data_IF_769416803213
#
_entry.id   IF_769416803213
#
_cell.length_a   1.000
_cell.length_b   1.000
_cell.length_c   1.000
_cell.angle_alpha   90.00
_cell.angle_beta   90.00
_cell.angle_gamma   90.00
#
_symmetry.space_group_name_H-M   'P 1'
#
loop_
_entity.id
_entity.type
_entity.pdbx_description
1 polymer ?
#
# COMPACT_ATOMS: atom_id res chain seq x y z
N UNK A 1 8.44 10.80 15.92
CA UNK A 1 8.12 9.62 14.96
C UNK A 1 9.06 9.52 13.81
N UNK A 2 10.12 9.11 13.28
CA UNK A 2 10.30 8.88 12.33
C UNK A 2 10.00 8.78 10.76
N UNK A 3 10.23 9.06 9.98
CA UNK A 3 9.44 8.32 8.89
C UNK A 3 9.75 7.30 8.58
N UNK A 4 9.55 6.34 7.72
CA UNK A 4 9.85 4.94 7.33
C UNK A 4 10.79 5.31 6.09
N UNK A 5 11.66 4.44 6.05
CA UNK A 5 12.77 4.63 4.64
C UNK A 5 12.41 4.03 3.98
N UNK A 6 12.82 4.40 2.75
CA UNK A 6 12.43 3.85 1.13
C UNK A 6 12.14 2.48 1.15
N UNK A 7 13.21 1.97 1.99
CA UNK A 7 13.32 0.40 2.16
C UNK A 7 12.65 -0.31 2.76
N UNK A 8 12.21 0.69 4.17
CA UNK A 8 11.12 -0.61 4.79
C UNK A 8 9.70 -0.37 4.21
N UNK A 9 9.45 1.08 3.48
CA UNK A 9 8.33 0.95 2.49
C UNK A 9 8.30 -0.27 1.89
N UNK A 10 9.73 -0.27 1.12
CA UNK A 10 9.78 -1.52 -0.39
C UNK A 10 9.74 -2.77 0.53
N UNK A 11 9.51 -2.99 1.76
CA UNK A 11 9.96 -4.24 2.66
C UNK A 11 8.24 -4.65 2.86
N UNK A 12 7.55 -3.33 3.44
CA UNK A 12 6.26 -3.49 3.58
C UNK A 12 5.32 -3.87 2.74
N UNK A 13 5.48 -3.14 1.33
CA UNK A 13 4.85 -3.68 0.24
C UNK A 13 5.19 -4.57 -0.46
N UNK A 14 6.82 -5.54 -0.55
CA UNK A 14 6.89 -6.92 -0.74
C UNK A 14 5.83 -8.04 -0.06
N UNK A 15 6.18 -7.70 1.30
CA UNK A 15 5.37 -8.50 2.03
C UNK A 15 4.31 -8.72 2.39
N UNK A 16 3.27 -7.20 1.43
CA UNK A 16 1.72 -7.68 1.21
C UNK A 16 1.37 -8.31 0.11
N UNK A 17 2.82 -8.16 -0.66
CA UNK A 17 2.15 -8.50 -2.52
C UNK A 17 2.49 -10.20 -2.24
N UNK A 18 3.51 -10.74 -0.99
CA UNK A 18 3.47 -12.03 -1.28
C UNK A 18 2.33 -13.15 -0.27
N UNK A 19 1.78 -12.01 0.64
CA UNK A 19 0.46 -12.24 1.25
C UNK A 19 -0.62 -12.82 0.48
N UNK A 20 -0.82 -12.20 -0.71
CA UNK A 20 -2.16 -12.35 -1.99
C UNK A 20 -1.81 -13.84 -2.52
N UNK A 21 -2.82 -14.25 -2.84
CA UNK A 21 -2.90 -16.03 -3.83
C UNK A 21 -3.88 -15.34 -4.55
N UNK A 22 -3.46 -15.47 -6.16
CA UNK A 22 -1.98 -16.06 -6.17
C UNK A 22 -1.24 -14.77 -5.83
N UNK A 23 0.06 -14.45 -6.07
CA UNK A 23 1.49 -13.92 -5.28
C UNK A 23 0.82 -12.39 -6.83
N UNK A 24 0.43 -11.60 -5.75
CA UNK A 24 0.60 -10.25 -7.19
C UNK A 24 2.02 -9.95 -8.09
N UNK A 25 2.55 -9.68 -9.24
CA UNK A 25 3.29 -8.93 -9.88
C UNK A 25 3.48 -7.89 -9.26
N UNK A 26 5.12 -7.59 -9.61
CA UNK A 26 5.71 -6.58 -9.00
C UNK A 26 5.11 -5.34 -10.16
N UNK A 27 4.70 -5.78 -11.25
CA UNK A 27 3.86 -4.53 -11.99
C UNK A 27 2.61 -3.71 -12.00
N UNK A 28 1.93 -4.58 -11.36
CA UNK A 28 0.39 -4.72 -10.62
C UNK A 28 0.36 -3.48 -9.78
N UNK A 29 1.64 -4.49 -8.35
CA UNK A 29 1.92 -3.24 -7.12
C UNK A 29 2.31 -1.80 -8.16
N UNK A 30 3.12 -1.71 -8.98
CA UNK A 30 3.58 -0.37 -9.23
C UNK A 30 2.08 0.50 -9.46
N UNK A 31 1.19 0.04 -10.40
CA UNK A 31 -0.32 0.18 -10.96
C UNK A 31 -1.03 0.82 -10.12
N UNK A 32 -1.45 -0.44 -8.95
CA UNK A 32 -2.16 0.03 -7.59
C UNK A 32 -1.21 1.30 -6.62
N UNK A 33 -0.24 1.57 -6.80
CA UNK A 33 0.67 2.24 -5.59
C UNK A 33 0.10 3.61 -6.56
N UNK A 34 0.30 3.53 -7.85
CA UNK A 34 0.79 5.12 -8.90
C UNK A 34 1.86 5.09 -9.08
N UNK A 35 2.61 4.37 -8.99
CA UNK A 35 4.12 4.33 -9.40
C UNK A 35 4.80 3.26 -10.10
N UNK A 36 5.77 3.84 -10.53
CA UNK A 36 6.94 3.07 -11.85
C UNK A 36 7.76 1.75 -11.13
N UNK A 37 7.70 0.83 -11.60
CA UNK A 37 8.45 -0.11 -11.02
C UNK A 37 9.67 -0.04 -10.93
N UNK A 38 10.45 0.91 -11.86
CA UNK A 38 11.77 2.15 -11.23
C UNK A 38 11.88 2.61 -9.99
N UNK A 39 10.47 3.54 -9.91
CA UNK A 39 10.77 3.98 -8.24
C UNK A 39 11.05 2.77 -7.21
N UNK A 40 9.93 1.63 -7.60
CA UNK A 40 10.30 -0.02 -6.52
C UNK A 40 11.48 -0.15 -6.42
N UNK A 41 12.49 -0.28 -7.62
CA UNK A 41 13.70 -0.30 -7.25
C UNK A 41 14.78 0.51 -6.92
N UNK A 42 14.25 1.55 -6.79
CA UNK A 42 15.06 2.72 -6.41
C UNK A 42 14.76 3.18 -4.47
N UNK A 43 13.80 2.68 -4.26
CA UNK A 43 12.98 2.20 -2.40
C UNK A 43 14.00 0.81 -2.29
N UNK A 44 14.38 -0.26 -3.08
CA UNK A 44 14.86 -1.35 -2.58
C UNK A 44 16.53 -0.70 -2.23
N UNK A 45 16.92 -0.32 -3.41
CA UNK A 45 18.48 0.70 -3.02
C UNK A 45 18.51 1.51 -2.13
N UNK A 46 17.19 1.77 -1.57
CA UNK A 46 17.49 3.30 -0.14
C UNK A 46 16.98 4.60 -1.00
N UNK A 47 16.78 4.41 -1.81
CA UNK A 47 16.40 5.72 -2.87
C UNK A 47 14.96 6.01 -3.38
N UNK A 48 14.59 7.34 -3.33
CA UNK A 48 13.12 7.49 -3.29
C UNK A 48 12.63 8.95 -3.14
N UNK A 49 12.25 9.73 -4.33
CA UNK A 49 11.72 10.97 -3.81
C UNK A 49 10.68 10.97 -2.55
N UNK A 50 10.30 12.15 -2.48
CA UNK A 50 9.32 12.40 -1.14
C UNK A 50 7.92 12.02 -1.65
N UNK A 51 7.67 11.94 -3.04
CA UNK A 51 6.50 12.17 -3.51
C UNK A 51 6.02 10.86 -3.33
N UNK A 52 7.25 9.61 -4.12
CA UNK A 52 7.14 8.44 -4.06
C UNK A 52 7.20 7.86 -3.14
N UNK A 53 7.90 8.51 -1.64
CA UNK A 53 7.26 7.45 -0.65
C UNK A 53 5.89 7.99 0.16
N UNK A 54 5.24 9.13 -0.40
CA UNK A 54 3.81 9.37 0.40
C UNK A 54 3.08 8.25 -0.14
N UNK A 55 3.67 8.06 -1.67
CA UNK A 55 2.30 7.57 -2.61
C UNK A 55 2.36 5.94 -2.45
N UNK A 56 3.69 5.20 -1.39
CA UNK A 56 3.76 4.44 -1.38
C UNK A 56 3.51 4.12 0.42
N UNK A 57 3.32 5.15 0.74
CA UNK A 57 2.99 4.98 2.68
C UNK A 57 1.51 4.99 2.30
N UNK A 58 1.22 5.91 1.62
CA UNK A 58 -0.63 5.67 1.22
C UNK A 58 -1.11 4.68 0.82
N UNK A 59 -0.72 3.88 -0.44
CA UNK A 59 -0.88 2.56 -0.89
C UNK A 59 -0.75 1.45 0.30
N UNK A 60 0.14 1.65 1.25
CA UNK A 60 0.13 0.37 2.38
C UNK A 60 -1.20 1.01 3.18
N UNK A 61 -0.98 1.87 3.80
CA UNK A 61 -1.92 2.54 4.80
C UNK A 61 -3.54 1.80 3.83
N UNK A 62 -3.62 2.41 2.65
CA UNK A 62 -4.88 1.45 2.29
C UNK A 62 -5.38 -0.11 2.47
N UNK A 63 -4.14 -0.71 2.40
CA UNK A 63 -3.79 -2.24 2.46
C UNK A 63 -3.97 -2.73 3.70
N UNK A 64 -3.84 -2.10 4.78
CA UNK A 64 -2.80 -2.43 5.75
C UNK A 64 -4.48 -2.29 7.38
N UNK A 65 -5.14 -1.25 6.25
CA UNK A 65 -6.33 -0.76 7.21
C UNK A 65 -7.17 -1.76 7.45
N UNK A 66 -7.95 -2.44 8.46
CA UNK A 66 -9.46 -3.23 8.05
C UNK A 66 -10.07 -2.86 7.63
N UNK A 67 -10.67 -3.85 7.06
CA UNK A 67 -11.62 -3.45 5.69
C UNK A 67 -12.81 -2.50 6.57
N UNK A 68 -13.47 -1.33 6.20
CA UNK A 68 -14.50 -0.92 7.00
C UNK A 68 -15.55 -2.29 7.27
N UNK A 69 -16.27 -2.91 8.16
CA UNK A 69 -16.90 -3.42 8.66
C UNK A 69 -18.18 -3.23 7.62
N UNK A 70 -19.31 -4.29 7.57
CA UNK A 70 -20.30 -3.96 6.52
C UNK A 70 -21.37 -2.87 7.79
N UNK A 71 -21.48 -1.88 6.80
CA UNK A 71 -22.40 -0.95 7.14
C UNK A 71 -23.48 -1.42 7.54
N UNK A 72 -23.92 -1.72 8.96
CA UNK A 72 -25.75 -2.60 9.56
C UNK A 72 -25.84 -0.88 9.58
N UNK A 73 -26.70 -0.35 8.42
CA UNK A 73 -28.01 0.45 8.18
C UNK A 73 -28.95 -0.19 8.52
N UNK A 74 -29.07 -0.14 10.01
CA UNK A 74 -30.44 -0.25 10.83
C UNK A 74 -31.23 0.86 9.94
N UNK A 75 -31.83 0.01 8.85
CA UNK A 75 -32.95 1.03 8.60
C UNK A 75 -33.70 1.24 10.17
N UNK A 76 -33.84 2.23 10.52
CA UNK A 76 -34.24 2.24 11.64
C UNK A 76 -36.24 2.57 10.75
N UNK A 77 -37.13 1.91 11.44
CA UNK A 77 -38.57 1.49 10.58
C UNK A 77 -38.77 2.91 11.70
N UNK A 78 -39.34 4.28 10.85
CA UNK A 78 -40.14 4.91 11.45
C UNK A 78 -42.20 4.68 11.33
N UNK A 79 -42.63 4.31 11.65
CA UNK A 79 -43.71 4.22 12.23
C UNK A 79 -44.33 6.07 12.25
#
# INVERSE_FOLDING_TARGET
>A
MSQPTPQQLHAAIDELRRRCVPRIPWWQVALQADLTENALRQMARGTASDRTRARAAAWLARHTAPAPGPVTTTAKDNH
#
